data_IF_732644314705
#
_entry.id   IF_732644314705
#
_cell.length_a   1.000
_cell.length_b   1.000
_cell.length_c   1.000
_cell.angle_alpha   90.00
_cell.angle_beta   90.00
_cell.angle_gamma   90.00
#
_symmetry.space_group_name_H-M   'P 1'
#
loop_
_entity.id
_entity.type
_entity.pdbx_description
1 polymer ?
#
# COMPACT_ATOMS: atom_id res chain seq x y z
N UNK A 1 17.50 -29.01 -18.33
CA UNK A 1 16.16 -29.22 -18.33
C UNK A 1 15.96 -29.20 -16.63
N UNK A 2 17.10 -30.10 -15.64
CA UNK A 2 16.62 -30.20 -14.26
C UNK A 2 16.84 -28.76 -13.54
N UNK A 3 17.77 -28.04 -13.79
CA UNK A 3 17.80 -26.85 -13.01
C UNK A 3 17.03 -26.14 -13.48
N UNK A 4 16.31 -25.49 -14.39
CA UNK A 4 15.26 -24.76 -14.95
C UNK A 4 14.12 -25.21 -13.79
N UNK A 5 13.81 -27.13 -14.15
CA UNK A 5 12.73 -27.05 -13.24
C UNK A 5 12.70 -27.28 -11.81
N UNK A 6 13.77 -27.17 -11.08
CA UNK A 6 14.36 -26.98 -9.73
C UNK A 6 14.17 -25.56 -9.68
N UNK A 7 14.28 -24.52 -10.23
CA UNK A 7 14.24 -23.06 -10.11
C UNK A 7 12.46 -22.88 -10.17
N UNK A 8 11.75 -23.20 -11.24
CA UNK A 8 10.35 -23.11 -11.33
C UNK A 8 9.98 -23.74 -9.99
N UNK A 9 10.39 -24.83 -9.73
CA UNK A 9 9.78 -24.94 -8.15
C UNK A 9 10.29 -24.13 -6.98
N UNK A 10 11.82 -23.57 -6.93
CA UNK A 10 11.78 -22.41 -5.60
C UNK A 10 11.24 -21.46 -6.01
N UNK A 11 10.70 -20.75 -6.97
CA UNK A 11 10.24 -19.60 -7.07
C UNK A 11 8.59 -20.00 -7.15
N UNK A 12 8.33 -20.98 -7.61
CA UNK A 12 6.83 -21.27 -7.20
C UNK A 12 6.49 -21.55 -5.34
N UNK A 13 7.25 -21.69 -4.62
CA UNK A 13 7.04 -21.77 -3.08
C UNK A 13 7.47 -20.37 -2.78
N UNK A 14 8.59 -19.52 -3.50
CA UNK A 14 8.74 -18.26 -2.78
C UNK A 14 7.62 -17.12 -2.95
N UNK A 15 6.84 -17.35 -4.34
CA UNK A 15 5.77 -16.74 -4.58
C UNK A 15 4.66 -16.98 -3.80
N UNK A 16 4.36 -18.44 -3.63
CA UNK A 16 3.04 -18.37 -3.01
C UNK A 16 3.12 -17.73 -1.17
N UNK A 17 4.37 -17.84 -0.61
CA UNK A 17 4.60 -17.05 0.57
C UNK A 17 4.70 -15.84 0.63
N UNK A 18 5.35 -15.14 -0.58
CA UNK A 18 5.89 -13.60 -0.81
C UNK A 18 5.02 -13.14 -2.05
N UNK A 19 4.29 -12.68 -1.67
CA UNK A 19 3.35 -12.08 -3.30
C UNK A 19 4.37 -11.56 -4.48
N UNK A 20 5.43 -10.59 -3.81
CA UNK A 20 6.12 -9.22 -4.74
C UNK A 20 7.15 -10.96 -5.47
N UNK A 21 7.74 -11.74 -5.23
CA UNK A 21 8.58 -12.51 -5.89
C UNK A 21 7.10 -13.55 -6.92
N UNK A 22 6.26 -12.93 -7.23
CA UNK A 22 5.52 -13.29 -8.69
C UNK A 22 6.32 -12.98 -9.93
N UNK A 23 6.98 -11.84 -9.11
CA UNK A 23 8.06 -11.14 -10.49
C UNK A 23 9.06 -11.89 -10.94
N UNK A 24 9.75 -13.21 -10.12
CA UNK A 24 10.58 -14.06 -10.64
C UNK A 24 9.88 -14.96 -11.13
N UNK A 25 8.74 -15.52 -10.55
CA UNK A 25 7.86 -16.97 -11.12
C UNK A 25 7.38 -16.49 -12.45
N UNK A 26 6.39 -15.35 -12.61
CA UNK A 26 5.82 -15.39 -14.29
C UNK A 26 7.14 -15.44 -15.32
N UNK A 27 8.13 -14.82 -15.32
CA UNK A 27 9.24 -14.91 -16.51
C UNK A 27 9.62 -16.50 -16.34
N UNK A 28 10.04 -16.97 -15.93
CA UNK A 28 10.40 -18.12 -15.87
C UNK A 28 9.17 -19.37 -16.24
N UNK A 29 8.08 -19.02 -15.56
CA UNK A 29 6.83 -19.73 -16.04
C UNK A 29 6.91 -19.74 -17.67
N UNK A 30 7.28 -18.41 -18.51
CA UNK A 30 6.60 -18.05 -19.80
C UNK A 30 8.43 -18.82 -20.60
N UNK A 31 9.28 -19.21 -20.15
CA UNK A 31 10.37 -19.50 -20.53
C UNK A 31 10.32 -20.95 -20.55
N UNK A 32 9.41 -21.84 -19.53
CA UNK A 32 9.48 -22.95 -19.39
C UNK A 32 8.17 -23.17 -20.33
N UNK A 33 7.12 -22.61 -20.55
CA UNK A 33 5.85 -22.99 -21.29
C UNK A 33 6.67 -23.01 -22.83
N UNK A 34 7.49 -21.87 -22.73
CA UNK A 34 8.13 -21.66 -24.51
C UNK A 34 8.51 -23.14 -24.78
N UNK A 35 9.23 -24.04 -23.80
CA UNK A 35 9.51 -25.58 -24.18
C UNK A 35 8.78 -26.32 -24.89
N UNK A 36 7.30 -26.13 -25.11
CA UNK A 36 6.77 -26.82 -25.36
C UNK A 36 6.81 -27.04 -27.20
N UNK A 37 7.24 -25.66 -27.53
CA UNK A 37 7.42 -25.63 -29.03
C UNK A 37 8.77 -26.38 -29.49
N UNK A 38 9.44 -26.81 -28.38
CA UNK A 38 10.66 -27.92 -28.62
C UNK A 38 10.33 -28.82 -29.21
N UNK A 39 10.94 -28.90 -30.74
CA UNK A 39 10.72 -30.40 -30.86
C UNK A 39 11.39 -32.12 -30.18
N UNK A 40 12.70 -31.59 -29.65
CA UNK A 40 13.67 -32.58 -29.25
C UNK A 40 12.88 -32.87 -28.07
N UNK A 41 12.07 -32.17 -27.23
CA UNK A 41 11.85 -32.94 -25.88
C UNK A 41 10.47 -33.30 -26.09
N UNK A 42 9.61 -33.00 -26.98
CA UNK A 42 8.23 -33.36 -27.39
C UNK A 42 8.17 -34.28 -28.64
N UNK A 43 9.49 -34.65 -29.04
CA UNK A 43 9.28 -35.44 -30.06
C UNK A 43 8.47 -36.40 -30.16
N UNK A 44 8.21 -37.27 -29.25
CA UNK A 44 7.64 -38.50 -29.06
C UNK A 44 5.96 -38.23 -29.22
N UNK A 45 5.36 -37.02 -29.57
CA UNK A 45 3.57 -36.59 -29.49
C UNK A 45 3.43 -36.94 -30.80
N UNK A 46 4.64 -37.89 -32.06
CA UNK A 46 3.76 -38.09 -33.12
C UNK A 46 4.72 -37.30 -34.54
N UNK A 47 4.14 -37.61 -35.58
CA UNK A 47 5.02 -37.09 -36.55
C UNK A 47 5.07 -35.08 -36.54
N UNK A 48 6.13 -34.50 -37.45
CA UNK A 48 5.86 -33.28 -37.47
C UNK A 48 4.65 -32.22 -37.57
N UNK A 49 3.94 -32.54 -38.39
CA UNK A 49 2.65 -32.14 -38.43
C UNK A 49 1.79 -32.18 -37.50
N UNK A 50 1.98 -33.42 -36.47
CA UNK A 50 0.81 -33.12 -35.67
C UNK A 50 1.47 -32.61 -34.06
N UNK A 51 2.61 -32.27 -34.18
CA UNK A 51 3.63 -31.64 -32.75
C UNK A 51 3.49 -29.82 -33.30
N UNK A 52 2.75 -29.91 -34.57
CA UNK A 52 2.99 -27.87 -35.10
C UNK A 52 1.21 -27.92 -34.48
N UNK A 53 0.68 -28.65 -34.84
CA UNK A 53 -0.99 -28.55 -34.55
C UNK A 53 -1.13 -28.25 -33.49
N UNK A 54 -0.49 -29.02 -32.13
CA UNK A 54 -0.35 -28.94 -30.78
C UNK A 54 -0.17 -27.67 -30.40
N UNK A 55 1.27 -27.05 -30.98
CA UNK A 55 1.45 -25.95 -30.60
C UNK A 55 0.67 -24.92 -30.92
N UNK A 56 0.64 -25.02 -32.64
CA UNK A 56 -0.67 -23.82 -32.70
C UNK A 56 -1.96 -23.79 -31.78
N UNK A 57 -2.39 -25.30 -31.46
CA UNK A 57 -3.77 -24.98 -30.45
C UNK A 57 -4.03 -24.37 -29.19
N UNK A 58 -2.70 -24.66 -28.95
CA UNK A 58 -1.98 -24.27 -27.56
C UNK A 58 -1.81 -22.47 -27.67
N UNK A 59 -0.88 -21.83 -28.64
CA UNK A 59 -0.96 -21.02 -28.68
C UNK A 59 -2.36 -19.98 -29.14
N UNK A 60 -3.48 -20.40 -29.96
CA UNK A 60 -4.66 -20.10 -29.81
C UNK A 60 -5.64 -19.90 -28.81
N UNK A 61 -5.36 -21.04 -28.45
CA UNK A 61 -6.38 -20.82 -26.58
C UNK A 61 -5.52 -19.16 -25.93
N UNK A 62 -3.94 -19.76 -25.82
CA UNK A 62 -3.34 -18.22 -25.09
C UNK A 62 -3.88 -17.16 -25.72
N UNK A 63 -3.44 -17.01 -26.88
CA UNK A 63 -3.93 -15.96 -27.75
C UNK A 63 -5.75 -15.10 -27.56
N UNK A 64 -6.62 -16.41 -27.57
CA UNK A 64 -8.14 -15.82 -26.78
C UNK A 64 -8.18 -15.37 -25.64
N UNK A 65 -7.42 -16.18 -24.44
CA UNK A 65 -7.36 -15.75 -23.20
C UNK A 65 -6.45 -13.94 -22.80
N UNK A 66 -5.24 -14.07 -23.73
CA UNK A 66 -4.82 -12.74 -23.96
C UNK A 66 -5.24 -12.00 -24.27
N UNK A 67 -5.81 -11.89 -25.45
CA UNK A 67 -7.27 -11.14 -25.99
C UNK A 67 -7.80 -10.41 -24.70
N UNK A 68 -8.75 -11.47 -24.30
CA UNK A 68 -9.95 -11.04 -23.66
C UNK A 68 -9.26 -10.22 -22.13
N UNK A 69 -7.76 -10.84 -21.73
CA UNK A 69 -7.26 -10.30 -20.64
C UNK A 69 -6.87 -8.73 -21.05
N UNK A 70 -6.24 -8.23 -22.77
CA UNK A 70 -5.70 -7.27 -22.80
C UNK A 70 -6.63 -6.48 -23.06
N UNK A 71 -8.05 -6.45 -23.63
CA UNK A 71 -9.21 -5.83 -23.57
C UNK A 71 -9.71 -5.11 -22.27
N UNK A 72 -9.80 -6.32 -21.10
CA UNK A 72 -9.98 -5.94 -20.15
C UNK A 72 -9.02 -4.91 -19.31
N UNK A 73 -7.79 -4.98 -19.75
CA UNK A 73 -6.65 -4.22 -19.13
C UNK A 73 -7.35 -2.29 -20.31
N UNK A 74 -7.24 -2.55 -21.34
CA UNK A 74 -7.59 -1.31 -21.79
C UNK A 74 -8.73 -0.80 -21.79
N UNK A 75 -9.86 -1.49 -21.14
CA UNK A 75 -10.90 -0.75 -20.74
C UNK A 75 -10.56 -0.33 -19.11
N UNK A 76 -9.72 -0.50 -18.57
CA UNK A 76 -9.43 0.43 -17.41
C UNK A 76 -8.81 1.59 -17.61
N UNK A 77 -9.78 2.65 -17.60
CA UNK A 77 -9.66 4.22 -17.29
C UNK A 77 -8.90 4.30 -15.83
N UNK A 78 -7.40 4.30 -16.22
CA UNK A 78 -7.24 4.57 -15.05
C UNK A 78 -7.21 5.96 -14.84
N UNK A 79 -8.21 6.89 -13.37
CA UNK A 79 -7.67 8.50 -12.92
C UNK A 79 -6.40 8.47 -12.66
N UNK A 80 -6.05 8.96 -13.67
CA UNK A 80 -4.70 9.58 -13.60
C UNK A 80 -4.25 10.84 -12.55
N UNK A 81 -5.55 11.50 -12.49
CA UNK A 81 -5.72 12.85 -11.70
C UNK A 81 -5.97 12.19 -10.36
N UNK A 82 -5.83 12.95 -9.08
CA UNK A 82 -6.21 12.29 -7.74
C UNK A 82 -6.40 13.51 -7.03
N UNK A 83 -7.04 14.46 -7.63
CA UNK A 83 -7.71 15.74 -7.23
C UNK A 83 -7.51 16.24 -5.50
N UNK A 84 -8.24 15.28 -4.70
CA UNK A 84 -8.09 15.43 -3.70
C UNK A 84 -6.70 15.65 -2.95
N UNK A 85 -5.84 14.67 -3.57
CA UNK A 85 -4.54 15.09 -2.73
C UNK A 85 -3.83 16.26 -3.41
N UNK A 86 -4.23 16.66 -4.82
CA UNK A 86 -2.98 17.68 -5.44
C UNK A 86 -3.63 19.18 -4.49
N UNK A 87 -5.06 19.02 -3.93
CA UNK A 87 -5.64 20.57 -3.04
C UNK A 87 -5.05 20.24 -1.83
N UNK A 88 -4.54 19.13 -1.33
CA UNK A 88 -3.98 19.02 -0.18
C UNK A 88 -2.75 19.31 -0.42
N UNK A 89 -2.02 19.37 -1.56
CA UNK A 89 -0.42 19.31 -1.45
C UNK A 89 -0.49 21.09 -1.85
N UNK A 90 -1.72 21.75 -2.58
CA UNK A 90 -1.45 23.13 -2.81
C UNK A 90 -1.88 23.73 -1.64
N UNK A 91 -2.80 23.14 -0.94
CA UNK A 91 -3.14 23.58 0.48
C UNK A 91 -1.58 23.94 1.45
N UNK A 92 -0.94 22.78 1.11
CA UNK A 92 0.05 22.62 2.15
C UNK A 92 0.86 23.56 1.99
N UNK A 93 1.17 24.22 0.23
CA UNK A 93 2.41 25.00 -0.18
C UNK A 93 1.95 26.34 0.09
N UNK A 94 0.40 26.67 0.05
CA UNK A 94 0.22 27.39 0.68
C UNK A 94 -0.05 28.54 1.82
N UNK A 95 -0.33 27.43 2.56
CA UNK A 95 -0.99 27.80 3.57
C UNK A 95 -0.13 27.12 5.03
N UNK A 96 1.11 26.60 4.67
CA UNK A 96 2.53 26.58 5.83
C UNK A 96 3.52 26.77 5.84
N UNK A 97 4.18 26.97 6.34
CA UNK A 97 5.56 27.63 6.70
C UNK A 97 6.46 26.68 5.76
N UNK A 98 7.61 26.32 5.32
CA UNK A 98 8.55 25.69 4.82
C UNK A 98 9.22 24.64 5.52
N UNK A 99 8.96 24.93 7.47
CA UNK A 99 9.77 24.13 8.21
C UNK A 99 8.52 23.36 8.87
N UNK A 100 7.10 23.66 8.56
CA UNK A 100 6.45 22.78 9.39
C UNK A 100 6.47 21.49 8.68
N UNK A 101 5.92 20.56 10.17
CA UNK A 101 6.61 18.68 9.98
C UNK A 101 5.46 18.44 10.11
N UNK A 102 4.94 17.42 9.63
CA UNK A 102 4.01 16.95 8.98
C UNK A 102 4.31 15.18 9.21
N UNK A 103 3.21 14.47 9.96
CA UNK A 103 2.79 13.40 9.93
C UNK A 103 1.39 12.59 9.83
N UNK A 104 1.37 11.41 8.90
CA UNK A 104 0.34 10.70 8.39
C UNK A 104 0.54 9.34 8.08
N UNK A 105 -0.41 8.87 7.10
CA UNK A 105 -0.17 7.49 6.24
C UNK A 105 1.14 7.58 5.62
N UNK A 106 1.92 6.76 5.50
CA UNK A 106 3.51 6.60 4.48
C UNK A 106 3.13 7.20 3.19
N UNK A 107 2.24 6.53 3.08
CA UNK A 107 2.04 7.13 1.58
C UNK A 107 1.84 8.41 1.24
N UNK A 108 0.56 8.97 1.53
CA UNK A 108 0.40 10.65 1.78
C UNK A 108 2.04 11.24 2.01
N UNK A 109 2.61 10.59 3.38
CA UNK A 109 3.77 11.61 3.74
C UNK A 109 5.05 11.21 2.42
N UNK A 110 5.09 10.41 1.73
CA UNK A 110 5.70 10.50 0.58
C UNK A 110 5.63 11.16 -0.77
N UNK A 111 4.49 11.30 -0.65
CA UNK A 111 3.55 12.85 -1.84
C UNK A 111 4.06 13.98 -1.30
N UNK A 112 3.73 14.30 -0.32
CA UNK A 112 4.03 15.57 0.24
C UNK A 112 5.75 15.67 0.67
N UNK A 113 6.48 14.76 0.62
CA UNK A 113 7.92 15.53 0.93
C UNK A 113 8.11 15.80 -0.47
N UNK A 114 7.41 15.29 -1.49
CA UNK A 114 8.16 14.93 -2.84
C UNK A 114 7.19 16.05 -3.07
N UNK A 115 6.51 16.53 -3.46
CA UNK A 115 5.70 17.86 -3.83
C UNK A 115 5.90 18.85 -3.06
N UNK A 116 6.00 19.02 -2.02
CA UNK A 116 6.32 20.27 -0.77
C UNK A 116 7.99 20.77 -0.62
N UNK A 117 8.12 19.46 -0.73
CA UNK A 117 9.76 19.60 -0.10
C UNK A 117 9.57 19.38 1.75
N UNK A 118 8.26 19.87 2.51
CA UNK A 118 7.93 19.75 3.73
C UNK A 118 9.04 18.60 4.56
N UNK A 119 9.48 19.13 5.58
CA UNK A 119 9.67 17.60 6.65
C UNK A 119 8.86 17.09 7.35
N UNK A 120 9.29 15.81 7.04
CA UNK A 120 8.12 14.68 7.48
C UNK A 120 8.51 13.87 9.02
N UNK A 121 7.47 13.27 9.51
CA UNK A 121 7.95 12.63 10.38
C UNK A 121 8.33 11.02 10.13
N UNK A 122 7.69 10.23 9.45
CA UNK A 122 7.71 9.13 9.17
C UNK A 122 6.93 8.91 7.17
N UNK A 123 8.17 7.39 6.64
CA UNK A 123 8.68 7.58 5.19
C UNK A 123 8.45 6.14 5.10
N UNK A 124 8.08 5.64 3.58
CA UNK A 124 7.98 4.51 3.41
C UNK A 124 9.12 3.87 3.43
N UNK A 125 10.24 4.34 3.88
CA UNK A 125 11.39 3.47 3.77
C UNK A 125 12.07 2.85 4.95
N UNK A 126 11.52 1.66 5.10
CA UNK A 126 11.51 1.13 6.91
C UNK A 126 12.73 0.06 6.80
N UNK A 127 13.48 0.31 6.64
CA UNK A 127 14.39 -0.57 7.00
C UNK A 127 15.38 0.22 8.06
N UNK A 128 14.81 1.25 8.19
CA UNK A 128 15.55 2.10 9.59
C UNK A 128 14.82 1.39 11.19
N UNK A 129 15.19 1.41 12.22
CA UNK A 129 14.53 1.28 13.25
C UNK A 129 13.93 2.14 14.08
N UNK A 130 14.52 3.33 13.83
CA UNK A 130 14.38 4.52 13.95
C UNK A 130 13.42 4.99 13.71
N UNK A 131 13.06 4.79 12.37
CA UNK A 131 11.73 5.00 11.51
C UNK A 131 10.73 4.47 11.83
N UNK A 132 10.97 3.01 12.18
CA UNK A 132 9.92 2.06 12.51
C UNK A 132 8.91 2.21 13.67
N UNK A 133 10.40 2.89 14.64
CA UNK A 133 9.26 3.30 15.99
C UNK A 133 8.28 4.32 15.64
N UNK A 134 9.52 5.70 15.10
CA UNK A 134 8.77 7.01 14.66
C UNK A 134 7.02 6.60 14.32
N UNK A 135 7.39 5.80 13.07
CA UNK A 135 5.93 5.28 12.63
C UNK A 135 4.87 4.62 13.21
N UNK A 136 5.08 4.20 14.04
CA UNK A 136 4.40 3.47 15.34
C UNK A 136 3.81 4.26 16.03
N UNK A 137 4.60 5.18 16.42
CA UNK A 137 3.99 7.06 17.31
C UNK A 137 3.25 7.34 17.04
N UNK A 138 3.53 7.75 15.65
CA UNK A 138 2.65 8.30 14.23
C UNK A 138 1.07 7.86 14.51
N UNK A 139 1.23 6.09 13.84
CA UNK A 139 -0.26 5.08 13.52
C UNK A 139 -0.66 4.84 14.75
N UNK A 140 -0.21 5.28 16.11
CA UNK A 140 -1.13 5.22 17.44
C UNK A 140 -2.69 6.06 17.17
N UNK A 141 -2.40 7.10 16.29
CA UNK A 141 -3.76 7.53 15.67
C UNK A 141 -4.79 6.91 15.34
N UNK A 142 -4.55 5.37 14.53
CA UNK A 142 -5.42 4.49 14.59
C UNK A 142 -5.71 3.59 15.48
N UNK A 143 -4.67 3.58 16.75
CA UNK A 143 -5.11 2.96 17.75
C UNK A 143 -6.57 3.05 18.68
N UNK A 144 -6.98 2.63 18.96
CA UNK A 144 -7.84 2.47 20.36
C UNK A 144 -7.57 3.52 21.85
N UNK A 145 -6.08 3.97 22.10
CA UNK A 145 -5.47 4.94 22.67
C UNK A 145 -6.51 5.87 23.51
N UNK A 146 -6.55 6.11 24.59
CA UNK A 146 -6.61 7.94 24.58
C UNK A 146 -6.40 9.23 23.97
N UNK A 147 -6.93 9.84 23.35
CA UNK A 147 -6.13 10.69 22.63
C UNK A 147 -5.51 11.41 23.18
N UNK A 148 -5.32 11.90 24.72
CA UNK A 148 -4.64 12.40 25.35
C UNK A 148 -2.98 11.67 24.99
N UNK A 149 -2.90 10.43 25.14
CA UNK A 149 -1.72 9.30 24.38
C UNK A 149 -0.69 9.84 23.28
N UNK A 150 -2.17 9.83 22.06
CA UNK A 150 -1.83 10.05 20.82
C UNK A 150 -1.34 11.20 20.74
N UNK A 151 -2.39 12.67 21.69
CA UNK A 151 -1.29 13.57 20.97
C UNK A 151 -0.21 14.16 21.76
N UNK A 152 0.32 13.19 22.95
CA UNK A 152 1.93 13.30 23.44
C UNK A 152 2.94 12.66 22.87
N UNK A 153 2.47 11.68 21.63
CA UNK A 153 3.38 10.76 21.02
C UNK A 153 3.68 12.25 19.53
N UNK A 154 2.29 12.30 19.19
CA UNK A 154 2.63 13.54 18.21
C UNK A 154 3.44 14.70 18.52
N UNK A 155 3.18 15.08 19.86
CA UNK A 155 3.88 16.74 20.70
C UNK A 155 5.15 16.33 20.56
N UNK A 156 5.69 14.96 21.53
CA UNK A 156 6.64 14.48 21.50
C UNK A 156 7.51 14.25 19.85
N UNK A 157 7.36 14.14 19.09
CA UNK A 157 7.73 13.90 17.49
C UNK A 157 8.13 15.54 16.97
N UNK A 158 7.60 15.94 17.11
CA UNK A 158 7.98 17.72 16.98
C UNK A 158 6.68 18.07 15.99
N UNK A 159 5.56 17.20 15.87
CA UNK A 159 4.34 17.36 14.61
C UNK A 159 3.67 18.98 14.77
N UNK A 160 3.73 19.42 13.62
CA UNK A 160 2.54 20.62 13.31
C UNK A 160 1.52 20.31 13.15
N UNK A 161 1.64 19.13 12.10
CA UNK A 161 0.51 18.71 10.90
C UNK A 161 0.23 17.44 11.29
N UNK A 162 -1.01 17.04 11.36
CA UNK A 162 -1.39 15.30 11.08
C UNK A 162 -2.41 15.33 10.24
N UNK A 163 -2.21 14.55 8.76
CA UNK A 163 -2.82 14.08 7.67
C UNK A 163 -4.08 13.14 7.54
N UNK A 164 -4.74 13.32 8.34
CA UNK A 164 -6.10 11.66 8.63
C UNK A 164 -6.30 11.99 7.00
N UNK A 165 -6.44 10.28 6.78
CA UNK A 165 -7.07 9.78 5.73
C UNK A 165 -8.09 9.04 6.06
N UNK A 166 -9.23 9.34 5.78
CA UNK A 166 -10.75 8.28 6.05
C UNK A 166 -10.83 6.68 6.17
N UNK A 167 -9.87 6.55 4.67
CA UNK A 167 -9.55 5.32 4.22
C UNK A 167 -9.39 4.43 4.93
N UNK A 168 -8.56 4.96 5.86
CA UNK A 168 -7.29 4.05 6.66
C UNK A 168 -8.07 3.69 8.45
N UNK A 169 -8.86 4.28 8.79
CA UNK A 169 -9.65 4.53 9.68
C UNK A 169 -11.18 3.70 9.64
N UNK A 170 -11.91 3.59 8.38
CA UNK A 170 -13.12 3.55 7.86
C UNK A 170 -13.73 2.06 7.24
N UNK A 171 -12.22 1.96 6.29
CA UNK A 171 -11.89 1.00 5.11
C UNK A 171 -12.31 -0.57 6.37
N UNK A 172 -12.98 -1.06 5.92
CA UNK A 172 -13.15 -2.69 5.99
C UNK A 172 -12.65 -3.61 5.36
N UNK A 173 -11.05 -3.69 5.35
CA UNK A 173 -10.58 -4.77 4.70
C UNK A 173 -10.80 -6.57 5.15
N UNK A 174 -10.72 -7.23 5.13
CA UNK A 174 -10.92 -8.45 5.26
C UNK A 174 -10.54 -8.81 6.75
N UNK A 175 -10.40 -9.62 7.68
CA UNK A 175 -10.88 -9.44 9.14
C UNK A 175 -9.43 -9.86 9.46
N UNK A 176 -9.06 -9.13 10.32
CA UNK A 176 -7.92 -8.72 11.04
C UNK A 176 -6.70 -8.02 9.85
N UNK A 177 -7.18 -7.58 8.91
CA UNK A 177 -6.16 -6.74 7.84
C UNK A 177 -6.69 -4.95 8.23
N UNK A 178 -7.00 -4.97 9.40
CA UNK A 178 -7.53 -2.96 9.52
C UNK A 178 -6.55 -2.53 10.32
N UNK A 179 -5.76 -1.02 10.42
CA UNK A 179 -4.78 -0.80 11.13
C UNK A 179 -5.75 -0.78 12.81
N UNK A 180 -6.77 -0.54 13.27
CA UNK A 180 -7.14 -0.94 14.74
C UNK A 180 -6.97 -2.62 15.17
N UNK A 181 -6.97 -3.45 13.97
CA UNK A 181 -7.19 -4.71 14.38
C UNK A 181 -5.88 -5.19 14.51
N UNK A 182 -4.61 -4.78 13.65
CA UNK A 182 -3.62 -4.51 14.44
C UNK A 182 -2.91 -3.89 15.41
N UNK A 183 -3.53 -2.98 15.98
CA UNK A 183 -3.18 -2.25 17.32
C UNK A 183 -3.57 -3.24 18.37
N UNK A 184 -5.14 -3.89 18.18
CA UNK A 184 -5.47 -4.60 19.04
C UNK A 184 -4.46 -5.81 19.66
N UNK A 185 -3.67 -6.29 18.69
CA UNK A 185 -2.44 -7.36 18.69
C UNK A 185 -1.73 -7.02 20.25
N UNK A 186 -1.90 -5.08 19.68
CA UNK A 186 -0.29 -4.95 20.78
C UNK A 186 -1.13 -4.32 22.35
N UNK A 187 -2.22 -4.01 22.15
CA UNK A 187 -2.71 -3.20 23.23
C UNK A 187 -4.03 -3.97 23.38
N UNK A 188 -4.31 -5.30 23.33
CA UNK A 188 -5.45 -5.81 23.77
C UNK A 188 -6.73 -5.87 25.10
N UNK A 189 -5.88 -4.84 26.27
CA UNK A 189 -7.00 -4.06 26.58
C UNK A 189 -7.80 -3.01 26.05
N UNK A 190 -7.62 -2.76 25.01
CA UNK A 190 -8.66 -1.32 24.08
C UNK A 190 -9.08 -2.34 23.19
N UNK A 191 -9.67 -3.67 23.23
CA UNK A 191 -10.38 -4.45 22.05
C UNK A 191 -11.61 -4.22 22.04
N UNK A 192 -12.28 -3.16 21.43
CA UNK A 192 -14.06 -3.17 21.37
C UNK A 192 -14.09 -1.66 21.91
N UNK A 193 -13.08 -0.94 22.05
CA UNK A 193 -13.52 0.79 21.95
C UNK A 193 -13.63 1.38 20.65
N UNK A 194 -13.63 2.07 20.22
CA UNK A 194 -13.92 3.23 18.96
C UNK A 194 -12.88 3.18 18.88
N UNK A 195 -11.91 3.17 17.57
CA UNK A 195 -10.54 3.72 17.03
C UNK A 195 -10.49 5.47 17.17
N UNK A 196 -9.42 5.76 17.54
CA UNK A 196 -9.53 7.36 17.88
C UNK A 196 -9.51 7.88 16.91
N UNK A 197 -9.00 7.47 15.45
CA UNK A 197 -9.39 8.49 14.08
C UNK A 197 -10.76 8.33 13.42
N UNK A 198 -11.38 7.48 14.08
CA UNK A 198 -12.76 7.73 13.89
C UNK A 198 -13.75 8.81 14.45
N UNK A 199 -13.09 9.05 15.87
CA UNK A 199 -13.52 10.36 16.49
C UNK A 199 -13.01 11.41 15.90
N UNK A 200 -11.71 11.26 15.76
CA UNK A 200 -10.92 12.95 14.70
C UNK A 200 -11.58 12.39 13.67
N UNK A 201 -11.97 11.77 12.88
CA UNK A 201 -12.87 12.25 11.54
C UNK A 201 -14.04 13.13 11.54
N UNK A 202 -14.73 12.92 12.53
CA UNK A 202 -16.18 13.42 13.07
C UNK A 202 -16.04 14.82 13.47
N UNK A 203 -15.20 14.55 14.65
CA UNK A 203 -15.12 15.97 15.19
C UNK A 203 -13.48 15.70 15.84
N UNK A 204 -12.26 16.87 15.42
CA UNK A 204 -10.72 16.76 16.06
C UNK A 204 -11.18 17.27 17.56
N UNK A 205 -12.20 18.11 18.44
CA UNK A 205 -11.71 18.83 19.12
C UNK A 205 -12.38 17.86 20.27
N UNK A 206 -11.11 17.91 21.87
CA UNK A 206 -10.72 19.14 22.54
C UNK A 206 -9.22 19.22 21.84
N UNK A 207 -8.90 17.42 21.45
CA UNK A 207 -7.48 17.41 21.06
C UNK A 207 -6.77 18.28 19.96
N UNK A 208 -7.62 18.09 18.85
CA UNK A 208 -7.03 19.01 17.61
C UNK A 208 -7.56 19.74 16.84
N UNK A 209 -7.44 20.59 16.02
CA UNK A 209 -8.47 21.84 15.25
C UNK A 209 -8.07 20.99 13.94
N UNK A 210 -8.91 20.75 12.68
CA UNK A 210 -8.98 20.82 11.46
C UNK A 210 -9.02 22.34 11.15
N UNK A 211 -8.13 22.35 9.79
CA UNK A 211 -7.29 23.67 9.77
C UNK A 211 -7.95 23.30 8.24
N UNK A 212 -7.83 22.20 7.66
CA UNK A 212 -8.21 21.46 5.90
C UNK A 212 -9.28 20.57 5.97
N UNK A 213 -9.86 20.18 4.93
CA UNK A 213 -10.63 19.29 4.94
C UNK A 213 -11.21 19.02 3.90
N UNK A 214 -11.15 18.11 2.71
CA UNK A 214 -11.64 17.52 1.51
C UNK A 214 -12.51 15.96 1.90
N UNK A 215 -12.56 15.61 0.76
CA UNK A 215 -13.36 14.18 0.31
C UNK A 215 -12.92 13.24 1.29
N UNK A 216 -11.15 13.21 0.94
CA UNK A 216 -10.70 11.83 1.27
C UNK A 216 -9.67 12.63 2.82
N UNK A 217 -9.28 14.04 2.97
CA UNK A 217 -8.44 14.58 3.58
C UNK A 217 -8.43 15.29 5.05
N UNK A 218 -8.19 15.00 5.93
CA UNK A 218 -7.97 15.97 6.77
C UNK A 218 -7.16 16.71 7.21
N UNK A 219 -6.54 17.97 7.53
CA UNK A 219 -5.38 18.63 7.97
C UNK A 219 -5.28 18.96 9.34
N UNK A 220 -5.07 17.91 10.51
CA UNK A 220 -5.23 18.29 12.40
C UNK A 220 -4.04 18.98 12.52
N UNK A 221 -4.48 19.91 13.21
CA UNK A 221 -3.37 21.23 13.88
C UNK A 221 -3.01 20.53 14.91
N UNK A 222 -1.43 19.92 15.08
CA UNK A 222 -1.59 19.38 16.52
C UNK A 222 -0.78 20.65 17.75
N UNK A 223 -1.59 20.87 18.95
CA UNK A 223 -1.00 21.74 19.70
C UNK A 223 -0.11 21.33 20.36
N UNK A 224 0.80 22.53 20.46
CA UNK A 224 2.31 22.43 21.14
C UNK A 224 1.56 22.16 22.57
N UNK A 225 1.11 23.13 23.41
CA UNK A 225 0.44 23.25 24.83
C UNK A 225 0.19 21.78 25.28
N UNK A 226 0.66 21.14 26.30
CA UNK A 226 0.45 19.66 26.59
C UNK A 226 -0.37 20.35 28.02
N UNK A 227 -1.81 20.81 27.95
CA UNK A 227 -2.73 20.69 29.15
C UNK A 227 -3.80 19.85 28.92
#
# INVERSE_FOLDING_TARGET
>A
MVYHSLQLVAFTVLAILIMRLKLFLTPHMCIMASLVCSRQLFGWIGEKFRHQAVVFGVMAMMAIQGVANLQAQWAIIGEFSNLPQEELLDWIQENTRPDAVFAGAMPTMASVKLSTGRPIVNHPHYEDAGLRERTKLVYSMYSRMSGETVKRNLVKLGVDFFILEDSWCTRRTRPGCSMPEIWDIENPDNVGKIPFCTHMSRNSRPYFSTIFSNDIYKVLKVPKDLR
#
